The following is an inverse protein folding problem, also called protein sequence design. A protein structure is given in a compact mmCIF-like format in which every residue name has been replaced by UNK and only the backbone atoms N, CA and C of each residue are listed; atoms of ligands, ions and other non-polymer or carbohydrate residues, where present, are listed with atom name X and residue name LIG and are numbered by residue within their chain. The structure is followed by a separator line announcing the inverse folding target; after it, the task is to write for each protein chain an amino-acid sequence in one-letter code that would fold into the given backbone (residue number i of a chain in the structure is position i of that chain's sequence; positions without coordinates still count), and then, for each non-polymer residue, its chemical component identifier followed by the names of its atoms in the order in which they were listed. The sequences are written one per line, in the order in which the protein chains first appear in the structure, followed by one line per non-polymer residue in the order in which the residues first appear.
data_IF_890761492708
#
_entry.id   IF_890761492708
#
_cell.length_a   1.000
_cell.length_b   1.000
_cell.length_c   1.000
_cell.angle_alpha   90.00
_cell.angle_beta   90.00
_cell.angle_gamma   90.00
#
_symmetry.space_group_name_H-M   'P 1'
#
loop_
_entity.id
_entity.type
_entity.pdbx_description
1 polymer ?
#
# COMPACT_ATOMS: atom_id res chain seq x y z
N UNK A 1 -16.91 15.14 35.76
CA UNK A 1 -17.67 14.29 34.42
C UNK A 1 -16.13 13.92 33.73
N UNK A 2 -15.98 12.96 33.62
CA UNK A 2 -14.57 11.83 33.70
C UNK A 2 -14.59 12.08 32.36
N UNK A 3 -14.85 12.52 31.42
CA UNK A 3 -14.56 12.76 30.05
C UNK A 3 -14.44 11.39 29.17
N UNK A 4 -14.54 10.24 29.68
CA UNK A 4 -14.59 9.08 29.15
C UNK A 4 -15.66 8.90 28.39
N UNK A 5 -15.15 8.16 26.88
CA UNK A 5 -16.35 7.51 26.21
C UNK A 5 -15.96 6.10 25.76
N UNK A 6 -17.20 5.13 25.71
CA UNK A 6 -16.51 3.80 25.00
C UNK A 6 -16.40 4.05 23.59
N UNK A 7 -14.89 3.69 22.87
CA UNK A 7 -15.16 3.78 21.51
C UNK A 7 -15.36 2.51 21.23
N UNK A 8 -16.13 2.54 19.94
CA UNK A 8 -16.48 0.65 19.66
C UNK A 8 -16.67 0.62 17.86
N UNK A 9 -16.06 -0.21 17.31
CA UNK A 9 -16.40 -0.09 15.83
C UNK A 9 -17.78 -0.95 15.41
N UNK A 10 -18.13 -0.46 14.35
CA UNK A 10 -19.05 -1.29 13.89
C UNK A 10 -19.05 -1.70 12.70
N UNK A 11 -19.61 -2.93 12.42
CA UNK A 11 -19.64 -3.98 11.48
C UNK A 11 -20.02 -3.82 9.88
N UNK A 12 -20.88 -2.73 10.04
CA UNK A 12 -21.56 -1.93 8.82
C UNK A 12 -21.26 -0.88 8.33
N UNK A 13 -20.40 -0.08 7.52
CA UNK A 13 -20.80 1.36 7.87
C UNK A 13 -21.84 2.25 7.32
N UNK A 14 -22.70 2.85 8.42
CA UNK A 14 -24.14 3.15 8.13
C UNK A 14 -23.44 4.50 9.61
N UNK A 15 -24.25 5.83 8.77
CA UNK A 15 -24.20 7.23 9.55
C UNK A 15 -25.07 6.98 11.02
N UNK A 16 -25.86 6.19 11.10
CA UNK A 16 -26.90 6.02 11.93
C UNK A 16 -26.41 4.46 12.87
N UNK A 17 -25.77 3.99 13.82
CA UNK A 17 -25.46 3.04 14.34
C UNK A 17 -26.66 2.51 14.99
N UNK A 18 -26.60 1.02 15.03
CA UNK A 18 -27.50 0.62 15.63
C UNK A 18 -27.05 -0.47 16.86
N UNK A 19 -27.65 -0.48 18.10
CA UNK A 19 -26.57 -1.79 18.87
C UNK A 19 -26.09 -3.25 18.50
N UNK A 20 -26.75 -3.70 17.53
CA UNK A 20 -26.78 -4.62 16.66
C UNK A 20 -25.67 -4.96 15.52
N UNK A 21 -25.12 -3.84 15.10
CA UNK A 21 -24.23 -3.87 13.95
C UNK A 21 -22.93 -3.25 14.85
N UNK A 22 -22.57 -2.72 16.24
CA UNK A 22 -21.70 -2.74 16.72
C UNK A 22 -20.30 -3.80 17.17
N UNK A 23 -19.60 -4.03 17.18
CA UNK A 23 -18.83 -4.88 18.09
C UNK A 23 -19.21 -5.11 19.77
N UNK A 24 -18.78 -5.95 20.20
CA UNK A 24 -19.35 -6.35 21.76
C UNK A 24 -17.92 -5.96 22.76
N UNK A 25 -16.40 -5.89 21.82
CA UNK A 25 -15.09 -5.14 22.65
C UNK A 25 -15.00 -4.27 21.76
N UNK A 26 -14.90 -3.11 22.51
CA UNK A 26 -14.20 -1.90 22.35
C UNK A 26 -13.63 -1.03 23.62
N UNK A 27 -12.69 -0.04 23.17
CA UNK A 27 -11.99 0.82 24.08
C UNK A 27 -12.70 1.74 25.23
N UNK A 28 -12.44 1.98 26.43
CA UNK A 28 -12.95 3.37 27.24
C UNK A 28 -11.92 3.87 26.97
N UNK A 29 -11.88 4.90 26.46
CA UNK A 29 -10.94 6.45 25.95
C UNK A 29 -11.74 7.68 26.44
N UNK A 30 -10.37 8.30 26.63
CA UNK A 30 -10.56 9.36 27.31
C UNK A 30 -10.50 10.60 26.37
N UNK A 31 -11.60 11.16 26.07
CA UNK A 31 -11.71 12.74 25.54
C UNK A 31 -10.26 13.87 25.74
N UNK A 32 -9.18 13.84 25.35
CA UNK A 32 -8.15 15.02 25.31
C UNK A 32 -8.64 16.53 24.71
N UNK A 33 -8.73 16.68 23.45
CA UNK A 33 -8.87 17.82 22.77
C UNK A 33 -10.51 17.66 21.44
N UNK A 34 -10.96 18.64 21.94
CA UNK A 34 -12.35 18.90 20.98
C UNK A 34 -12.07 20.51 20.33
N UNK A 35 -11.67 20.40 19.25
CA UNK A 35 -12.08 21.37 17.96
C UNK A 35 -13.04 21.08 17.01
N UNK A 36 -14.07 22.05 17.41
CA UNK A 36 -15.08 22.50 16.41
C UNK A 36 -14.46 23.50 14.70
N UNK A 37 -15.31 23.05 14.36
CA UNK A 37 -14.89 23.53 12.51
C UNK A 37 -15.89 23.44 11.85
N UNK A 38 -16.21 23.79 10.43
CA UNK A 38 -17.47 23.83 9.78
C UNK A 38 -18.34 22.41 9.55
N UNK A 39 -16.71 21.66 9.37
CA UNK A 39 -17.31 20.10 8.53
C UNK A 39 -17.98 19.29 10.44
N UNK A 40 -17.64 19.97 11.34
CA UNK A 40 -18.75 19.28 12.73
C UNK A 40 -17.41 19.35 13.85
N UNK A 41 -17.15 18.30 14.72
CA UNK A 41 -16.31 18.92 15.74
C UNK A 41 -15.92 17.12 15.90
N UNK A 42 -14.12 17.58 15.85
CA UNK A 42 -12.94 16.27 16.04
C UNK A 42 -12.86 16.19 17.42
N UNK A 43 -12.97 14.85 17.70
CA UNK A 43 -12.58 14.68 19.18
C UNK A 43 -10.99 14.14 18.90
N UNK A 44 -10.13 13.97 19.79
CA UNK A 44 -8.64 13.26 19.94
C UNK A 44 -9.00 12.53 21.08
N UNK A 45 -9.24 11.39 20.82
CA UNK A 45 -9.50 10.27 21.90
C UNK A 45 -7.66 9.43 22.01
N UNK A 46 -7.65 9.31 23.75
CA UNK A 46 -6.66 8.41 23.75
C UNK A 46 -7.25 7.41 24.74
N UNK A 47 -6.42 5.91 23.80
CA UNK A 47 -7.37 4.70 24.59
C UNK A 47 -7.00 4.87 25.80
N UNK A 48 -7.65 4.11 27.01
CA UNK A 48 -7.26 3.77 28.46
C UNK A 48 -7.11 2.64 28.61
N UNK A 49 -8.24 1.86 28.34
CA UNK A 49 -8.35 0.36 28.69
C UNK A 49 -9.57 -0.19 27.62
N UNK A 50 -9.03 -1.58 27.49
CA UNK A 50 -10.20 -2.78 26.64
C UNK A 50 -11.21 -2.78 27.94
N UNK A 51 -12.55 -2.72 26.85
CA UNK A 51 -13.54 -3.00 27.22
C UNK A 51 -14.25 -3.72 26.70
N UNK A 52 -15.83 -4.74 27.40
CA UNK A 52 -16.67 -5.54 26.20
C UNK A 52 -17.85 -4.74 26.75
N UNK A 53 -18.86 -4.74 25.80
CA UNK A 53 -19.77 -3.80 26.37
C UNK A 53 -20.74 -5.06 26.84
N UNK A 54 -21.65 -4.85 27.66
CA UNK A 54 -22.47 -5.94 28.18
C UNK A 54 -23.71 -5.95 27.64
N UNK A 55 -24.12 -4.73 27.56
CA UNK A 55 -25.40 -4.02 27.07
C UNK A 55 -25.65 -2.07 26.44
N UNK A 56 -26.22 -2.50 25.18
CA UNK A 56 -26.40 -0.70 24.79
C UNK A 56 -27.67 -0.76 24.95
N UNK A 57 -27.78 0.61 25.40
CA UNK A 57 -29.22 1.39 24.96
C UNK A 57 -29.11 2.71 24.53
N UNK A 58 -30.19 3.08 23.92
CA UNK A 58 -30.19 4.40 23.61
C UNK A 58 -31.30 5.12 24.61
N UNK A 59 -30.33 6.04 25.02
CA UNK A 59 -31.08 7.44 26.17
C UNK A 59 -31.03 8.84 25.76
N UNK A 60 -31.84 9.56 25.86
CA UNK A 60 -32.11 10.98 25.37
C UNK A 60 -31.28 11.05 24.01
N UNK A 61 -31.31 10.32 23.18
CA UNK A 61 -30.84 10.54 22.40
C UNK A 61 -29.12 10.20 21.43
N UNK A 62 -29.19 9.39 22.71
CA UNK A 62 -27.51 8.86 22.05
C UNK A 62 -27.51 7.02 22.51
N UNK A 63 -26.29 6.93 22.00
CA UNK A 63 -26.17 5.86 23.06
C UNK A 63 -25.17 5.64 23.71
N UNK A 64 -25.63 4.57 24.80
CA UNK A 64 -25.01 4.18 26.24
C UNK A 64 -24.76 2.90 25.99
N UNK A 65 -23.35 2.63 26.49
CA UNK A 65 -23.13 1.44 26.85
C UNK A 65 -22.98 0.80 28.53
N UNK A 66 -22.99 -0.26 29.10
CA UNK A 66 -23.01 -0.99 30.17
C UNK A 66 -21.15 -2.00 29.68
N UNK A 67 -20.22 -1.15 30.46
CA UNK A 67 -19.37 -1.95 29.84
C UNK A 67 -18.08 -2.78 31.24
N UNK A 68 -17.80 -3.95 30.91
CA UNK A 68 -16.86 -4.37 31.57
C UNK A 68 -15.63 -4.43 31.17
N UNK A 69 -14.88 -3.91 31.92
CA UNK A 69 -12.97 -4.12 31.83
C UNK A 69 -11.92 -5.33 31.35
N UNK A 70 -11.46 -5.21 30.09
CA UNK A 70 -11.25 -6.51 30.29
C UNK A 70 -9.48 -6.26 30.12
N UNK A 71 -8.97 -7.52 30.79
CA UNK A 71 -7.44 -7.38 31.24
C UNK A 71 -6.79 -8.21 30.19
N UNK A 72 -5.78 -7.83 29.93
CA UNK A 72 -4.69 -8.55 29.05
C UNK A 72 -4.26 -9.68 29.64
N UNK A 73 -4.00 -10.94 29.02
CA UNK A 73 -3.23 -11.91 29.22
C UNK A 73 -1.36 -11.60 28.71
N UNK A 74 -1.08 -11.77 30.05
CA UNK A 74 0.02 -11.36 29.81
C UNK A 74 1.33 -12.63 29.98
N UNK A 75 2.27 -12.71 28.98
CA UNK A 75 3.27 -13.84 29.38
C UNK A 75 3.02 -14.38 31.01
N UNK A 76 3.17 -15.33 31.39
CA UNK A 76 3.99 -16.31 32.45
C UNK A 76 5.11 -16.12 33.50
N UNK A 77 5.89 -15.79 32.16
CA UNK A 77 7.46 -15.76 32.33
C UNK A 77 7.72 -14.66 31.35
N UNK A 78 8.12 -13.12 31.82
CA UNK A 78 8.54 -12.24 30.84
C UNK A 78 9.80 -12.37 30.60
N UNK A 79 10.55 -13.19 30.83
CA UNK A 79 11.85 -13.75 30.11
C UNK A 79 12.11 -15.15 29.73
N UNK A 80 11.08 -15.65 29.15
CA UNK A 80 11.08 -16.45 28.00
C UNK A 80 11.46 -16.29 26.68
N UNK A 81 12.91 -16.83 26.84
CA UNK A 81 13.24 -16.65 25.84
C UNK A 81 12.57 -16.62 24.02
N UNK A 82 11.60 -17.16 23.90
CA UNK A 82 10.65 -17.45 22.92
C UNK A 82 9.85 -16.23 22.57
N UNK A 83 9.34 -15.73 23.73
CA UNK A 83 8.51 -14.53 23.76
C UNK A 83 9.97 -13.02 23.93
N UNK A 84 10.68 -12.85 24.06
CA UNK A 84 11.93 -11.89 24.26
C UNK A 84 12.44 -12.26 22.45
N UNK A 85 12.68 -13.31 21.88
CA UNK A 85 13.03 -13.02 20.27
C UNK A 85 11.53 -12.73 20.01
N UNK A 86 10.44 -13.03 19.74
CA UNK A 86 9.64 -12.45 19.11
C UNK A 86 9.34 -11.01 19.49
N UNK A 87 9.16 -10.70 20.26
CA UNK A 87 9.42 -9.00 20.79
C UNK A 87 10.48 -8.36 20.13
N UNK A 88 11.80 -8.93 19.61
CA UNK A 88 12.89 -8.37 19.34
C UNK A 88 12.64 -8.39 17.63
N UNK A 89 11.89 -9.89 17.26
CA UNK A 89 11.45 -9.83 15.78
C UNK A 89 10.55 -8.77 15.66
N UNK A 90 9.61 -8.26 15.87
CA UNK A 90 8.36 -7.69 15.63
C UNK A 90 8.84 -6.06 15.61
N UNK A 91 10.52 -5.59 16.68
CA UNK A 91 10.28 -4.54 16.17
C UNK A 91 11.27 -4.11 15.34
N UNK A 92 11.74 -5.20 14.76
CA UNK A 92 12.93 -4.83 13.57
C UNK A 92 12.23 -4.65 12.61
N UNK A 93 11.36 -5.90 12.36
CA UNK A 93 9.97 -5.73 11.10
C UNK A 93 9.51 -3.95 10.86
N UNK A 94 8.64 -3.84 12.05
CA UNK A 94 8.06 -2.60 12.29
C UNK A 94 9.19 -1.20 12.38
N UNK A 95 10.36 -1.48 12.13
CA UNK A 95 11.48 -0.61 12.16
C UNK A 95 11.43 -0.56 10.42
N UNK A 96 12.05 -1.73 9.74
CA UNK A 96 12.23 -2.03 8.32
C UNK A 96 10.43 -1.73 7.77
N UNK A 97 9.70 -2.10 8.22
CA UNK A 97 8.43 -0.95 7.68
C UNK A 97 7.81 0.34 7.81
N UNK A 98 8.60 1.10 8.35
CA UNK A 98 8.68 2.40 8.56
C UNK A 98 9.33 3.01 7.74
N UNK A 99 10.65 3.25 7.77
CA UNK A 99 11.57 2.91 6.46
C UNK A 99 11.00 2.69 5.14
N UNK A 100 11.05 1.13 4.90
CA UNK A 100 10.24 1.62 3.35
C UNK A 100 8.70 2.23 2.61
N UNK A 101 8.39 2.75 4.20
CA UNK A 101 7.17 3.65 3.68
C UNK A 101 7.67 5.20 3.61
N UNK A 102 9.24 5.38 3.80
CA UNK A 102 9.77 6.57 3.92
C UNK A 102 9.85 7.53 5.17
N UNK A 103 9.43 6.53 6.48
CA UNK A 103 9.37 7.51 7.47
C UNK A 103 11.23 7.85 7.18
N UNK A 104 11.58 9.12 8.36
CA UNK A 104 13.31 8.68 8.50
C UNK A 104 13.28 7.62 9.72
N UNK A 105 14.41 7.02 9.96
CA UNK A 105 15.26 6.18 10.74
C UNK A 105 14.70 6.67 12.34
N UNK A 106 15.83 8.07 12.19
CA UNK A 106 15.29 8.44 13.92
C UNK A 106 13.74 8.56 14.47
N UNK A 107 13.08 8.90 13.40
CA UNK A 107 11.58 9.02 13.75
C UNK A 107 11.25 8.20 14.19
N UNK A 108 11.18 6.75 13.30
CA UNK A 108 10.72 5.40 13.68
C UNK A 108 11.20 4.62 14.69
N UNK A 109 12.45 4.83 15.20
CA UNK A 109 12.70 4.39 16.32
C UNK A 109 12.93 4.72 17.77
N UNK A 110 12.63 6.50 17.34
CA UNK A 110 12.17 7.05 18.27
C UNK A 110 10.83 6.71 19.16
N UNK A 111 10.21 6.63 17.97
CA UNK A 111 8.08 6.05 18.17
C UNK A 111 8.39 4.52 18.75
N UNK A 112 9.03 3.72 18.18
CA UNK A 112 9.13 2.19 18.46
C UNK A 112 9.70 2.37 20.29
N UNK A 113 10.50 3.19 20.43
CA UNK A 113 11.20 2.57 21.39
C UNK A 113 10.81 3.46 23.12
N UNK A 114 10.08 4.71 22.25
CA UNK A 114 9.15 5.01 23.12
C UNK A 114 8.04 4.30 24.00
N UNK A 115 7.72 3.04 23.46
CA UNK A 115 6.72 2.25 24.07
C UNK A 115 7.64 1.10 24.13
N UNK A 116 7.75 0.28 25.58
CA UNK A 116 8.68 -0.69 26.38
C UNK A 116 7.67 -1.94 26.24
N UNK A 117 6.22 -1.67 26.86
CA UNK A 117 5.32 -2.74 27.10
C UNK A 117 5.23 -3.06 25.85
N UNK A 118 5.08 -4.75 26.03
CA UNK A 118 5.32 -5.63 24.43
C UNK A 118 3.36 -5.53 24.73
N UNK A 119 2.04 -5.62 24.88
CA UNK A 119 1.11 -5.22 24.38
C UNK A 119 0.29 -3.80 23.78
N UNK A 120 1.12 -3.00 24.61
CA UNK A 120 0.67 -1.51 24.09
C UNK A 120 1.85 -1.03 22.56
N UNK A 121 2.76 -1.78 22.62
CA UNK A 121 4.10 -1.98 21.36
C UNK A 121 2.83 -2.79 20.39
N UNK A 122 2.31 -3.77 20.68
CA UNK A 122 1.72 -4.51 19.44
C UNK A 122 0.62 -3.64 18.75
N UNK A 123 -0.02 -2.89 19.68
CA UNK A 123 -1.78 -1.74 19.83
C UNK A 123 -0.82 -0.88 18.61
N UNK A 124 0.33 0.01 19.09
CA UNK A 124 0.81 1.02 18.70
C UNK A 124 1.69 0.03 16.59
N UNK A 125 2.11 -0.72 16.68
CA UNK A 125 2.28 -1.30 14.87
C UNK A 125 1.08 -1.24 14.36
N UNK A 126 0.02 -2.47 15.48
CA UNK A 126 -1.10 -2.51 14.91
C UNK A 126 -1.94 -1.42 14.04
N UNK A 127 -1.79 -0.03 15.11
CA UNK A 127 -2.30 1.18 14.46
C UNK A 127 -2.02 1.20 13.15
N UNK A 128 -0.29 1.98 13.04
CA UNK A 128 0.29 1.66 11.68
C UNK A 128 -0.11 1.37 10.99
N UNK A 129 -0.76 -0.18 10.80
CA UNK A 129 -0.60 -0.88 9.39
C UNK A 129 -1.98 -0.70 8.98
N UNK A 130 -2.26 -0.70 7.60
CA UNK A 130 -3.35 -0.79 7.06
C UNK A 130 -4.20 -2.49 6.80
N UNK A 131 -5.24 -2.63 7.75
CA UNK A 131 -6.02 -3.59 7.76
C UNK A 131 -7.27 -3.24 7.59
N UNK A 132 -8.17 -3.98 6.91
CA UNK A 132 -9.82 -3.35 7.53
C UNK A 132 -10.17 -4.04 8.74
N UNK A 133 -10.92 -3.46 8.84
CA UNK A 133 -12.17 -3.12 10.34
C UNK A 133 -12.18 -4.45 10.95
N UNK A 134 -12.33 -5.50 10.44
CA UNK A 134 -12.46 -6.61 11.00
C UNK A 134 -11.35 -7.06 10.97
N UNK A 135 -10.17 -7.12 11.13
CA UNK A 135 -9.25 -7.47 11.01
C UNK A 135 -8.51 -7.00 12.22
N UNK A 136 -8.47 -5.15 12.15
CA UNK A 136 -7.88 -4.84 12.91
C UNK A 136 -8.84 -5.06 14.61
N UNK A 137 -10.15 -5.10 14.50
CA UNK A 137 -10.95 -5.76 15.61
C UNK A 137 -11.15 -6.82 15.83
N UNK A 138 -10.46 -8.24 15.47
CA UNK A 138 -9.81 -9.31 15.76
C UNK A 138 -8.23 -9.29 16.66
N UNK A 139 -7.45 -8.38 16.05
CA UNK A 139 -6.57 -8.13 17.18
C UNK A 139 -6.70 -7.49 18.49
N UNK A 140 -7.91 -6.35 18.11
CA UNK A 140 -8.03 -5.93 19.48
C UNK A 140 -8.73 -7.36 20.78
N UNK A 141 -9.34 -7.58 20.20
CA UNK A 141 -9.88 -8.86 20.80
C UNK A 141 -9.40 -9.91 21.33
N UNK A 142 -7.86 -10.50 20.86
CA UNK A 142 -6.52 -11.34 20.95
C UNK A 142 -6.25 -10.68 22.23
N UNK A 143 -6.65 -10.93 23.63
CA UNK A 143 -6.06 -10.62 24.79
C UNK A 143 -4.86 -10.91 25.12
N UNK A 144 -4.31 -11.61 24.11
CA UNK A 144 -3.26 -12.77 24.75
C UNK A 144 -2.24 -11.59 23.71
N UNK A 145 -1.41 -11.25 24.92
CA UNK A 145 0.12 -10.38 24.28
C UNK A 145 0.44 -11.14 23.49
N UNK A 146 0.82 -12.22 23.42
CA UNK A 146 1.98 -13.17 22.45
C UNK A 146 1.13 -13.48 21.88
N UNK A 147 0.19 -13.84 21.49
CA UNK A 147 -0.96 -13.94 20.49
C UNK A 147 -0.90 -13.04 19.07
N UNK A 148 -1.61 -11.69 20.04
CA UNK A 148 -1.69 -10.72 19.76
C UNK A 148 0.20 -10.15 18.81
N UNK A 149 1.39 -10.22 18.87
CA UNK A 149 2.44 -10.05 18.74
C UNK A 149 2.59 -10.87 17.94
N UNK A 150 2.15 -12.02 17.58
CA UNK A 150 2.25 -13.01 16.72
C UNK A 150 1.59 -12.36 15.28
N UNK A 151 0.08 -12.35 15.68
CA UNK A 151 -0.35 -11.85 14.38
C UNK A 151 -0.37 -10.90 14.03
N UNK A 152 0.26 -9.17 14.95
CA UNK A 152 0.87 -8.17 14.47
C UNK A 152 1.87 -8.07 13.33
N UNK A 153 3.34 -9.37 13.67
CA UNK A 153 4.35 -10.05 12.93
C UNK A 153 3.80 -10.19 11.76
N UNK A 154 2.45 -11.10 11.37
CA UNK A 154 2.45 -11.49 10.62
C UNK A 154 2.15 -10.81 9.51
N UNK A 155 0.73 -9.76 9.67
CA UNK A 155 0.54 -8.30 8.84
C UNK A 155 1.47 -7.39 8.56
N UNK A 156 2.75 -7.74 9.30
CA UNK A 156 3.76 -6.32 9.42
C UNK A 156 4.56 -7.45 8.08
N UNK A 157 4.68 -8.27 7.96
CA UNK A 157 5.46 -9.03 7.06
C UNK A 157 4.97 -8.89 5.81
N UNK A 158 3.74 -9.08 5.69
CA UNK A 158 3.15 -9.22 4.53
C UNK A 158 2.86 -7.78 3.75
N UNK A 159 2.72 -6.86 4.41
CA UNK A 159 3.04 -5.37 4.06
C UNK A 159 4.34 -5.02 3.65
N UNK A 160 5.46 -5.38 4.38
CA UNK A 160 7.05 -5.59 3.38
C UNK A 160 7.04 -6.09 2.07
N UNK A 161 6.26 -7.28 2.21
CA UNK A 161 6.25 -8.06 0.95
C UNK A 161 5.65 -7.54 -0.36
N UNK A 162 4.36 -6.97 0.31
CA UNK A 162 4.15 -6.22 -0.65
C UNK A 162 4.42 -5.08 -1.60
N UNK A 163 5.21 -4.28 -0.40
CA UNK A 163 5.85 -3.28 -0.74
C UNK A 163 7.02 -3.52 -1.63
N UNK A 164 7.77 -4.84 -1.16
CA UNK A 164 8.45 -5.17 -2.21
C UNK A 164 8.81 -5.32 -3.90
N UNK A 165 7.57 -6.05 -3.75
CA UNK A 165 6.47 -6.57 -5.06
C UNK A 165 6.10 -5.25 -5.83
N UNK A 166 5.69 -3.97 -5.48
CA UNK A 166 5.55 -2.78 -5.77
C UNK A 166 6.90 -2.14 -6.58
N UNK A 167 7.65 -2.10 -5.57
CA UNK A 167 9.03 -1.53 -6.08
C UNK A 167 9.44 -2.26 -6.88
N UNK A 168 9.70 -3.75 -7.20
CA UNK A 168 9.61 -4.69 -8.50
C UNK A 168 9.31 -4.10 -9.41
N UNK A 169 7.82 -4.14 -9.21
CA UNK A 169 6.81 -3.58 -10.75
C UNK A 169 6.92 -2.70 -11.07
N UNK A 170 7.39 -1.36 -10.21
CA UNK A 170 7.86 0.03 -10.45
C UNK A 170 9.04 0.24 -11.32
N UNK A 171 10.13 -0.54 -10.89
CA UNK A 171 11.43 -0.64 -11.29
C UNK A 171 11.36 -1.47 -13.01
N UNK A 172 10.54 -2.44 -13.01
CA UNK A 172 10.29 -3.24 -14.11
C UNK A 172 9.42 -2.75 -15.32
N UNK A 173 8.57 -2.01 -14.74
CA UNK A 173 8.09 -0.62 -15.32
C UNK A 173 8.98 0.66 -15.95
N UNK A 174 9.79 1.04 -15.37
CA UNK A 174 10.56 1.80 -15.73
C UNK A 174 11.58 1.50 -16.84
N UNK A 175 12.37 0.14 -16.60
CA UNK A 175 13.25 -0.32 -17.36
C UNK A 175 12.71 -0.72 -18.66
N UNK A 176 11.50 -0.84 -18.80
CA UNK A 176 10.55 -1.33 -20.22
C UNK A 176 10.27 0.23 -21.25
N UNK A 177 9.86 1.22 -20.23
CA UNK A 177 9.78 2.55 -20.71
C UNK A 177 11.53 3.19 -21.31
N UNK A 178 12.08 2.64 -20.63
CA UNK A 178 13.72 3.50 -20.65
C UNK A 178 14.06 2.75 -21.96
N UNK A 179 14.29 1.09 -22.29
CA UNK A 179 14.17 0.63 -23.00
C UNK A 179 13.26 0.73 -24.58
N UNK A 180 12.15 0.98 -24.90
CA UNK A 180 11.51 1.88 -26.22
C UNK A 180 11.71 3.40 -26.08
N UNK A 181 11.91 4.42 -25.19
CA UNK A 181 12.50 5.28 -25.39
C UNK A 181 13.99 5.40 -25.80
N UNK A 182 14.88 4.33 -25.95
CA UNK A 182 15.98 4.37 -26.70
C UNK A 182 15.94 3.77 -27.90
N UNK A 183 15.14 2.66 -27.87
CA UNK A 183 14.77 2.07 -29.26
C UNK A 183 14.07 3.29 -30.29
N UNK A 184 13.50 4.10 -30.02
CA UNK A 184 12.62 5.16 -30.63
C UNK A 184 13.42 6.32 -30.82
N UNK A 185 14.38 6.14 -30.20
CA UNK A 185 15.97 7.24 -30.60
C UNK A 185 16.88 7.27 -31.54
N UNK A 186 16.94 5.46 -31.13
CA UNK A 186 17.76 5.36 -32.23
C UNK A 186 17.26 5.15 -33.36
N UNK A 187 15.97 4.34 -33.67
CA UNK A 187 15.12 5.00 -34.86
C UNK A 187 15.27 6.34 -35.45
N UNK A 188 14.86 6.81 -34.90
CA UNK A 188 15.11 8.14 -35.29
C UNK A 188 16.14 8.98 -36.05
N UNK A 189 17.31 8.54 -35.13
CA UNK A 189 18.57 9.19 -35.72
C UNK A 189 18.76 8.26 -36.81
N UNK A 190 18.32 6.65 -36.88
CA UNK A 190 18.77 5.82 -37.98
C UNK A 190 17.98 6.44 -39.63
N UNK A 191 16.81 7.12 -39.31
CA UNK A 191 16.01 7.70 -40.39
C UNK A 191 16.55 8.98 -41.11
N UNK A 192 17.74 9.78 -39.65
CA UNK A 192 18.34 11.20 -39.85
C UNK A 192 19.42 10.71 -40.92
N UNK A 193 20.31 9.85 -40.57
CA UNK A 193 21.60 9.14 -41.12
C UNK A 193 20.86 8.76 -42.37
N UNK A 194 19.80 7.88 -42.87
CA UNK A 194 19.20 7.29 -44.04
C UNK A 194 18.97 8.41 -44.89
N UNK A 195 18.44 9.53 -44.61
CA UNK A 195 18.64 10.58 -45.53
C UNK A 195 19.46 11.56 -45.32
N UNK A 196 20.35 11.62 -44.64
CA UNK A 196 21.54 12.16 -45.19
C UNK A 196 22.53 11.48 -45.89
N UNK A 197 22.28 10.33 -46.13
CA UNK A 197 22.89 10.07 -47.22
C UNK A 197 22.51 9.52 -48.51
N UNK A 198 21.24 10.35 -48.80
CA UNK A 198 20.21 10.08 -49.44
C UNK A 198 19.55 8.58 -50.39
N UNK A 199 19.91 7.83 -49.21
CA UNK A 199 18.94 6.27 -49.50
C UNK A 199 17.29 6.36 -49.47
N UNK A 200 17.06 7.53 -49.00
CA UNK A 200 15.38 7.32 -49.25
C UNK A 200 14.95 8.51 -50.62
N UNK A 201 15.37 9.10 -51.18
CA UNK A 201 15.47 9.59 -52.20
C UNK A 201 16.05 8.49 -53.33
N UNK A 202 17.09 7.65 -53.21
CA UNK A 202 17.24 6.76 -54.38
C UNK A 202 16.17 5.43 -54.22
N UNK A 203 15.34 4.66 -53.18
CA UNK A 203 14.38 4.55 -53.14
C UNK A 203 13.38 4.78 -53.79
N UNK A 204 13.07 6.17 -53.38
CA UNK A 204 12.06 6.98 -54.19
C UNK A 204 12.15 6.80 -56.31
N UNK A 205 13.39 7.08 -56.34
CA UNK A 205 13.99 7.39 -57.72
C UNK A 205 14.00 5.93 -58.68
N UNK A 206 13.94 5.00 -57.69
CA UNK A 206 13.69 3.59 -58.02
C UNK A 206 12.20 3.34 -58.20
N UNK A 207 11.81 3.39 -57.24
CA UNK A 207 9.89 3.19 -57.62
C UNK A 207 9.44 4.13 -58.15
N UNK A 208 9.81 5.48 -58.17
CA UNK A 208 9.37 6.38 -59.54
C UNK A 208 9.38 5.18 -61.08
N UNK A 209 11.08 4.94 -61.52
CA UNK A 209 11.28 4.79 -62.29
C UNK A 209 10.78 2.92 -62.43
N UNK A 210 10.32 2.10 -61.56
CA UNK A 210 9.62 1.04 -61.65
C UNK A 210 8.01 1.63 -62.06
N UNK A 211 7.21 2.46 -61.45
CA UNK A 211 6.08 3.15 -61.81
C UNK A 211 5.61 3.82 -63.12
N UNK A 212 6.81 4.08 -63.72
CA UNK A 212 7.72 4.42 -65.30
C UNK A 212 7.28 3.40 -66.12
N UNK A 213 7.91 2.31 -65.72
CA UNK A 213 8.21 1.02 -66.63
C UNK A 213 7.17 0.30 -66.84
N UNK A 214 6.06 -0.05 -65.54
CA UNK A 214 5.27 -0.52 -65.57
C UNK A 214 3.90 0.48 -66.41
N UNK A 215 4.13 1.19 -66.66
CA UNK A 215 3.06 2.11 -68.17
C UNK A 215 4.23 2.12 -69.37
N UNK A 216 4.97 2.08 -69.21
CA UNK A 216 5.35 1.75 -70.71
C UNK A 216 5.00 0.23 -71.28
N UNK A 217 5.11 0.24 -72.77
CA UNK A 217 4.86 -0.79 -73.71
C UNK A 217 6.51 -1.33 -74.35
N UNK A 218 6.83 -1.96 -73.17
CA UNK A 218 8.30 -2.57 -73.84
C UNK A 218 8.55 -3.58 -74.15
N UNK A 219 9.04 -4.25 -75.36
CA UNK A 219 9.49 -5.50 -75.61
C UNK A 219 10.22 -6.28 -74.73
N UNK A 220 9.81 -7.63 -74.45
CA UNK A 220 9.79 -8.62 -73.45
C UNK A 220 11.22 -8.74 -72.93
N UNK A 221 12.41 -8.42 -73.98
CA UNK A 221 13.48 -8.55 -73.72
C UNK A 221 14.63 -7.29 -73.06
N UNK A 222 13.65 -6.25 -73.46
CA UNK A 222 13.85 -5.13 -72.90
C UNK A 222 13.73 -4.55 -71.56
N UNK A 223 12.50 -4.91 -71.39
CA UNK A 223 11.92 -5.25 -69.61
C UNK A 223 12.55 -5.53 -68.86
N UNK A 224 13.37 -7.03 -69.28
CA UNK A 224 13.99 -8.08 -68.58
C UNK A 224 15.31 -7.45 -68.12
N UNK A 225 15.63 -6.56 -68.97
CA UNK A 225 17.30 -5.64 -68.76
C UNK A 225 17.20 -4.44 -67.46
N UNK A 226 16.18 -4.10 -68.08
CA UNK A 226 15.79 -2.56 -66.78
C UNK A 226 15.65 -3.36 -66.07
N UNK A 227 14.62 -4.71 -65.49
CA UNK A 227 14.24 -4.64 -64.04
C UNK A 227 15.84 -5.82 -63.65
N UNK A 228 16.58 -6.03 -64.33
CA UNK A 228 17.94 -6.52 -63.56
C UNK A 228 18.73 -5.16 -63.15
N UNK A 229 18.55 -4.19 -63.94
CA UNK A 229 19.71 -3.37 -63.59
C UNK A 229 18.73 -2.03 -62.34
N UNK A 230 17.65 -2.57 -62.35
CA UNK A 230 16.63 -1.35 -61.51
C UNK A 230 16.96 -2.47 -60.13
N UNK A 231 17.80 -4.02 -60.30
CA UNK A 231 17.80 -4.54 -58.98
C UNK A 231 19.48 -4.71 -58.23
N UNK A 232 20.14 -3.79 -59.33
CA UNK A 232 20.96 -3.84 -58.23
C UNK A 232 21.79 -2.75 -58.09
#
# INVERSE_FOLDING_TARGET
TDRLVFAVAQRDNTDEPTPDILYSMGVIARIGQIQRGLGGVQLLLQGEQRATALQYSTSEGYLTAVVMSTEEMTPLNDHDPAFEALHKEIRERAAELGERRGLPEEVVHHVLDSVTEPGRFADLVAGYIELPVAEKQGLLETLSVEERLRRVLVHVQRQIGLLEAQEEIKSQVQEELGERQREMYLREQLKTIQKELGDDDQAKEVSELRDKLTKLNLPKEARAEVERELGR
#
